data_IF_113390695301
#
_entry.id   IF_113390695301
#
_cell.length_a   1.000
_cell.length_b   1.000
_cell.length_c   1.000
_cell.angle_alpha   90.00
_cell.angle_beta   90.00
_cell.angle_gamma   90.00
#
_symmetry.space_group_name_H-M   'P 1'
#
loop_
_entity.id
_entity.type
_entity.pdbx_description
1 polymer ?
#
# COMPACT_ATOMS: atom_id res chain seq x y z
N UNK A 1 -41.65 7.99 15.97
CA UNK A 1 -40.63 8.75 14.92
C UNK A 1 -39.37 7.63 14.18
N UNK A 2 -40.25 7.33 13.23
CA UNK A 2 -39.21 6.50 12.17
C UNK A 2 -37.85 7.01 11.67
N UNK A 3 -37.02 6.03 11.98
CA UNK A 3 -35.46 6.50 11.29
C UNK A 3 -35.38 6.66 10.43
N UNK A 4 -35.64 7.34 9.91
CA UNK A 4 -35.45 8.15 8.25
C UNK A 4 -34.46 7.37 8.17
N UNK A 5 -33.79 6.29 6.77
CA UNK A 5 -33.14 5.86 6.57
C UNK A 5 -32.35 7.07 6.11
N UNK A 6 -30.89 7.66 6.81
CA UNK A 6 -30.39 8.39 6.29
C UNK A 6 -29.17 7.19 5.28
N UNK A 7 -29.42 7.59 3.76
CA UNK A 7 -28.89 7.01 2.67
C UNK A 7 -27.56 7.39 3.31
N UNK A 8 -26.54 6.26 3.74
CA UNK A 8 -25.24 6.95 4.19
C UNK A 8 -24.45 7.20 2.79
N UNK A 9 -24.46 8.43 2.43
CA UNK A 9 -23.38 8.80 1.23
C UNK A 9 -22.41 8.26 1.05
N UNK A 10 -22.01 7.25 0.44
CA UNK A 10 -20.52 6.51 -0.33
C UNK A 10 -19.32 7.91 0.15
N UNK A 11 -18.86 8.28 1.16
CA UNK A 11 -18.27 9.20 1.34
C UNK A 11 -16.79 8.79 0.56
N UNK A 12 -16.44 7.80 0.60
CA UNK A 12 -15.45 6.40 0.53
C UNK A 12 -15.01 6.18 -1.14
N UNK A 13 -16.23 6.57 -1.78
CA UNK A 13 -16.36 6.16 -2.82
C UNK A 13 -15.48 7.34 -4.12
N UNK A 14 -15.98 8.34 -3.87
CA UNK A 14 -15.00 9.19 -4.17
C UNK A 14 -13.29 9.61 -4.14
N UNK A 15 -13.10 9.00 -2.94
CA UNK A 15 -11.64 9.26 -2.19
C UNK A 15 -11.00 7.88 -3.04
N UNK A 16 -11.49 6.57 -3.05
CA UNK A 16 -11.38 5.12 -3.99
C UNK A 16 -11.09 6.26 -5.63
N UNK A 17 -11.90 6.84 -6.45
CA UNK A 17 -12.05 7.18 -7.44
C UNK A 17 -10.55 7.98 -7.61
N UNK A 18 -10.39 9.06 -7.22
CA UNK A 18 -9.62 9.59 -6.52
C UNK A 18 -8.03 9.30 -6.92
N UNK A 19 -7.58 8.36 -5.97
CA UNK A 19 -6.52 7.02 -5.80
C UNK A 19 -6.48 6.45 -7.18
N UNK A 20 -7.39 5.37 -7.27
CA UNK A 20 -7.21 5.06 -8.55
C UNK A 20 -6.90 6.07 -9.62
N UNK A 21 -7.24 6.91 -10.64
CA UNK A 21 -7.10 8.09 -11.36
C UNK A 21 -5.42 8.19 -11.27
N UNK A 22 -5.01 8.50 -10.18
CA UNK A 22 -3.32 9.25 -9.48
C UNK A 22 -2.56 7.55 -9.55
N UNK A 23 -3.23 6.60 -9.26
CA UNK A 23 -2.28 5.28 -8.93
C UNK A 23 -1.95 4.78 -10.08
N UNK A 24 -2.68 4.77 -11.61
CA UNK A 24 -2.79 4.08 -12.75
C UNK A 24 -2.78 5.25 -14.08
N UNK A 25 -2.67 6.51 -13.54
CA UNK A 25 -2.87 7.52 -15.40
C UNK A 25 -1.70 7.36 -16.02
N UNK A 26 -0.36 6.74 -15.29
CA UNK A 26 0.87 6.20 -16.22
C UNK A 26 1.10 4.74 -15.92
N UNK A 27 0.54 3.97 -15.53
CA UNK A 27 0.66 2.53 -15.09
C UNK A 27 0.75 1.35 -16.41
N UNK A 28 1.28 1.15 -17.05
CA UNK A 28 1.10 0.43 -18.62
C UNK A 28 0.62 -0.76 -17.92
N UNK A 29 0.99 -1.69 -17.33
CA UNK A 29 0.00 -3.03 -16.84
C UNK A 29 -1.63 -3.01 -16.27
N UNK A 30 -1.33 -1.87 -15.79
CA UNK A 30 -2.65 -1.31 -15.09
C UNK A 30 -3.90 -1.11 -16.36
N UNK A 31 -3.14 -0.19 -16.48
CA UNK A 31 -4.49 0.59 -18.28
C UNK A 31 -3.73 -0.30 -19.55
N UNK A 32 -3.54 -1.70 -19.13
CA UNK A 32 -3.93 -2.87 -20.60
C UNK A 32 -5.87 -2.65 -20.64
N UNK A 33 -6.25 -2.35 -21.82
CA UNK A 33 -7.38 -2.48 -22.54
C UNK A 33 -7.71 -3.98 -23.32
N UNK A 34 -8.77 -4.43 -22.63
CA UNK A 34 -8.91 -5.56 -23.71
C UNK A 34 -9.95 -5.33 -25.24
N UNK A 35 -9.49 -5.26 -26.29
CA UNK A 35 -10.32 -5.49 -27.32
C UNK A 35 -11.89 -5.24 -27.48
N UNK A 36 -12.26 -6.35 -26.70
CA UNK A 36 -14.17 -6.69 -26.39
C UNK A 36 -14.26 -7.15 -25.02
N UNK A 37 -15.88 -7.68 -24.96
CA UNK A 37 -16.39 -8.44 -23.84
C UNK A 37 -15.56 -9.64 -23.40
N UNK A 38 -15.72 -10.37 -24.63
CA UNK A 38 -14.53 -11.82 -25.03
C UNK A 38 -13.63 -12.03 -24.01
N UNK A 39 -12.30 -10.60 -24.80
CA UNK A 39 -11.35 -11.19 -24.26
C UNK A 39 -11.61 -10.45 -22.39
N UNK A 40 -12.25 -9.28 -22.46
CA UNK A 40 -12.61 -9.21 -20.67
C UNK A 40 -12.72 -10.65 -19.62
N UNK A 41 -14.04 -10.98 -20.68
CA UNK A 41 -14.86 -12.50 -19.82
C UNK A 41 -13.33 -13.22 -19.70
N UNK A 42 -12.31 -13.87 -20.59
CA UNK A 42 -11.46 -14.61 -20.48
C UNK A 42 -11.06 -14.27 -19.41
N UNK A 43 -10.21 -13.17 -19.53
CA UNK A 43 -9.43 -12.88 -18.10
C UNK A 43 -9.67 -12.37 -16.82
N UNK A 44 -11.62 -12.55 -16.58
CA UNK A 44 -12.12 -13.17 -15.55
C UNK A 44 -12.46 -13.98 -15.30
N UNK A 45 -12.49 -15.06 -15.66
CA UNK A 45 -12.78 -16.43 -16.08
C UNK A 45 -11.50 -17.24 -15.82
N UNK A 46 -10.15 -16.67 -15.90
CA UNK A 46 -8.86 -16.93 -16.02
C UNK A 46 -8.22 -16.62 -14.05
N UNK A 47 -8.85 -15.49 -13.57
CA UNK A 47 -8.85 -15.42 -11.90
C UNK A 47 -9.56 -16.32 -11.92
N UNK A 48 -10.90 -16.35 -11.81
CA UNK A 48 -11.90 -16.73 -11.26
C UNK A 48 -11.49 -18.69 -11.10
N UNK A 49 -10.71 -19.07 -12.03
CA UNK A 49 -10.52 -20.61 -12.39
C UNK A 49 -9.08 -20.66 -11.60
N UNK A 50 -8.63 -19.46 -10.73
CA UNK A 50 -7.40 -19.76 -10.24
C UNK A 50 -6.99 -20.75 -9.11
N UNK A 51 -6.10 -21.18 -8.84
CA UNK A 51 -5.82 -21.59 -7.08
C UNK A 51 -6.16 -21.11 -6.41
N UNK A 52 -5.29 -19.80 -6.41
CA UNK A 52 -5.19 -18.53 -5.61
C UNK A 52 -6.81 -18.32 -5.34
N UNK A 53 -7.94 -17.83 -6.21
CA UNK A 53 -9.04 -17.60 -5.85
C UNK A 53 -9.77 -19.00 -5.18
N UNK A 54 -9.90 -20.21 -5.50
CA UNK A 54 -10.24 -20.85 -4.91
C UNK A 54 -9.90 -21.12 -3.16
N UNK A 55 -9.02 -20.52 -3.15
CA UNK A 55 -8.15 -20.12 -1.45
C UNK A 55 -8.06 -18.93 -0.69
N UNK A 56 -8.58 -18.21 -1.33
CA UNK A 56 -8.85 -17.29 -0.61
C UNK A 56 -9.95 -16.73 0.04
N UNK A 57 -9.59 -16.26 1.30
CA UNK A 57 -10.19 -15.54 1.91
C UNK A 57 -10.01 -14.45 2.85
N UNK A 58 -11.51 -13.81 2.40
CA UNK A 58 -11.50 -12.32 2.32
C UNK A 58 -11.86 -12.37 4.09
N UNK A 59 -11.34 -10.81 4.86
CA UNK A 59 -11.89 -11.00 6.03
C UNK A 59 -13.43 -10.04 6.07
N UNK A 60 -13.95 -10.36 6.56
CA UNK A 60 -15.32 -9.55 6.87
C UNK A 60 -15.41 -8.80 8.14
N UNK A 61 -15.60 -7.52 8.11
CA UNK A 61 -15.72 -6.14 8.77
C UNK A 61 -16.74 -5.83 8.92
N UNK A 62 -18.22 -6.81 8.87
CA UNK A 62 -19.43 -6.76 9.45
C UNK A 62 -19.37 -6.40 10.76
N UNK A 63 -20.33 -5.30 11.40
CA UNK A 63 -20.30 -5.20 13.03
C UNK A 63 -20.84 -6.44 13.81
N UNK A 64 -19.99 -6.83 14.55
CA UNK A 64 -20.54 -7.67 15.34
C UNK A 64 -19.96 -8.84 14.80
N UNK A 65 -19.62 -9.19 13.90
CA UNK A 65 -18.87 -10.41 13.31
C UNK A 65 -17.84 -10.97 14.05
N UNK A 66 -17.53 -11.93 14.77
CA UNK A 66 -16.54 -12.85 15.05
C UNK A 66 -15.33 -12.71 13.99
N UNK A 67 -14.03 -12.53 14.26
CA UNK A 67 -13.28 -12.69 12.90
C UNK A 67 -13.43 -13.97 11.83
N UNK A 68 -14.26 -13.60 11.20
CA UNK A 68 -14.76 -14.89 10.41
C UNK A 68 -14.12 -14.25 8.82
N UNK A 69 -13.63 -15.16 8.44
CA UNK A 69 -13.45 -14.98 6.97
C UNK A 69 -14.19 -15.61 6.18
N UNK A 70 -15.00 -15.47 5.07
CA UNK A 70 -15.66 -15.89 3.57
C UNK A 70 -14.81 -16.14 2.49
N UNK A 71 -14.94 -17.21 1.78
CA UNK A 71 -14.37 -17.45 0.79
C UNK A 71 -15.28 -16.89 -0.22
N UNK A 72 -15.15 -16.21 -1.86
CA UNK A 72 -15.24 -15.75 -3.08
C UNK A 72 -16.73 -17.00 -3.37
N UNK A 73 -18.02 -16.40 -2.94
CA UNK A 73 -19.13 -17.69 -3.15
C UNK A 73 -19.82 -17.65 -4.53
N UNK A 74 -18.78 -16.81 -6.03
CA UNK A 74 -19.10 -16.70 -7.11
C UNK A 74 -17.63 -17.58 -7.90
N UNK A 75 -17.67 -19.18 -8.16
CA UNK A 75 -16.92 -19.70 -8.45
C UNK A 75 -16.84 -18.98 -10.53
N UNK A 76 -17.97 -18.38 -10.89
CA UNK A 76 -18.26 -17.74 -12.09
C UNK A 76 -18.48 -16.20 -12.07
N UNK A 77 -18.13 -15.49 -12.80
CA UNK A 77 -18.22 -13.83 -13.01
C UNK A 77 -18.70 -13.45 -14.20
N UNK A 78 -19.98 -13.15 -14.53
CA UNK A 78 -20.19 -13.30 -15.86
C UNK A 78 -20.14 -11.42 -16.60
N UNK A 79 -19.93 -11.44 -17.35
CA UNK A 79 -19.26 -10.07 -17.80
C UNK A 79 -20.02 -9.62 -19.11
N UNK A 80 -20.94 -8.75 -18.90
CA UNK A 80 -21.82 -8.70 -20.08
C UNK A 80 -21.52 -7.12 -20.73
N UNK A 81 -21.39 -6.94 -22.28
CA UNK A 81 -21.36 -5.43 -22.94
C UNK A 81 -22.71 -4.91 -22.22
N UNK A 82 -22.45 -3.41 -22.68
CA UNK A 82 -23.81 -2.66 -22.60
C UNK A 82 -23.40 -1.22 -23.61
N UNK A 83 -24.13 -0.48 -24.09
CA UNK A 83 -23.75 0.42 -24.45
C UNK A 83 -23.93 1.60 -23.48
N UNK A 84 -22.90 2.64 -23.71
CA UNK A 84 -22.34 3.79 -22.75
C UNK A 84 -21.40 3.38 -22.23
N UNK A 85 -20.79 4.29 -21.26
CA UNK A 85 -19.28 4.71 -20.85
C UNK A 85 -19.53 4.09 -19.38
N UNK A 86 -20.76 3.27 -18.66
CA UNK A 86 -20.55 3.02 -17.02
C UNK A 86 -20.35 1.58 -16.95
N UNK A 87 -20.06 1.05 -15.65
CA UNK A 87 -19.26 0.22 -15.43
C UNK A 87 -19.95 -0.75 -13.90
N UNK A 88 -20.19 -1.87 -13.87
CA UNK A 88 -21.36 -1.94 -12.59
C UNK A 88 -20.68 -3.59 -12.18
N UNK A 89 -20.41 -3.93 -10.89
CA UNK A 89 -20.14 -5.18 -10.32
C UNK A 89 -21.61 -4.98 -9.73
N UNK A 90 -21.54 -6.64 -9.89
CA UNK A 90 -23.36 -6.81 -8.55
C UNK A 90 -22.62 -7.80 -7.91
N UNK A 91 -23.23 -8.04 -6.83
CA UNK A 91 -22.55 -9.47 -5.78
C UNK A 91 -23.23 -10.53 -5.84
N UNK A 92 -23.83 -10.48 -6.84
CA UNK A 92 -24.59 -11.74 -7.79
C UNK A 92 -23.81 -12.66 -8.68
N UNK A 93 -22.20 -11.54 -8.24
CA UNK A 93 -21.14 -12.40 -9.10
C UNK A 93 -21.62 -12.06 -10.85
N UNK A 94 -22.37 -10.52 -11.20
CA UNK A 94 -22.14 -10.56 -12.60
C UNK A 94 -21.90 -8.79 -12.58
N UNK A 95 -20.72 -8.68 -13.57
CA UNK A 95 -20.16 -7.40 -14.26
C UNK A 95 -20.86 -6.79 -15.59
N UNK A 96 -21.42 -5.94 -15.54
CA UNK A 96 -21.82 -5.19 -16.75
C UNK A 96 -21.08 -4.09 -17.17
N UNK A 97 -20.53 -4.07 -18.00
CA UNK A 97 -18.92 -2.87 -18.62
C UNK A 97 -19.58 -2.47 -19.67
N UNK A 98 -18.96 -1.18 -20.48
CA UNK A 98 -19.29 -0.51 -21.64
C UNK A 98 -17.95 -0.95 -22.10
N UNK A 99 -18.23 -1.06 -23.56
CA UNK A 99 -16.56 -0.84 -24.00
C UNK A 99 -15.17 -0.09 -24.40
N UNK A 100 -15.70 1.16 -23.74
CA UNK A 100 -14.84 1.90 -23.04
C UNK A 100 -14.34 1.93 -21.68
N UNK A 101 -14.52 1.13 -20.84
CA UNK A 101 -14.42 0.25 -19.50
C UNK A 101 -13.61 -0.77 -19.21
N UNK A 102 -13.41 -1.92 -20.58
CA UNK A 102 -12.42 -2.63 -20.72
C UNK A 102 -10.84 -2.46 -20.37
N UNK A 103 -10.49 -1.91 -19.39
CA UNK A 103 -9.53 -1.67 -18.70
C UNK A 103 -9.57 -2.63 -17.74
N UNK A 104 -8.13 -3.23 -17.50
CA UNK A 104 -7.50 -4.63 -16.37
C UNK A 104 -7.93 -4.14 -15.20
N UNK A 105 -7.38 -2.96 -14.66
CA UNK A 105 -7.87 -1.91 -13.45
C UNK A 105 -9.40 -2.23 -12.79
N UNK A 106 -10.07 -1.61 -14.59
CA UNK A 106 -11.89 -1.58 -13.93
C UNK A 106 -12.05 -2.86 -13.63
N UNK A 107 -11.46 -4.20 -14.58
CA UNK A 107 -12.28 -5.22 -14.05
C UNK A 107 -12.04 -5.46 -12.67
N UNK A 108 -11.27 -5.44 -12.21
CA UNK A 108 -10.55 -5.49 -10.59
C UNK A 108 -10.97 -4.93 -9.95
N UNK A 109 -11.63 -3.64 -9.98
CA UNK A 109 -12.74 -3.17 -9.47
C UNK A 109 -13.58 -3.52 -9.24
N UNK A 110 -14.45 -4.11 -10.48
CA UNK A 110 -15.64 -4.95 -10.43
C UNK A 110 -15.87 -6.27 -9.65
N UNK A 111 -14.77 -6.58 -9.74
CA UNK A 111 -14.45 -8.48 -9.22
C UNK A 111 -14.49 -7.96 -7.82
N UNK A 112 -14.03 -6.77 -6.88
CA UNK A 112 -13.82 -6.72 -5.76
C UNK A 112 -15.49 -5.99 -5.39
N UNK A 113 -16.33 -5.62 -6.23
CA UNK A 113 -17.52 -5.27 -5.96
C UNK A 113 -18.32 -6.94 -5.58
N UNK A 114 -18.19 -7.66 -6.67
CA UNK A 114 -19.03 -9.25 -6.53
C UNK A 114 -18.48 -10.09 -5.27
N UNK A 115 -16.83 -9.61 -4.45
CA UNK A 115 -16.45 -9.92 -3.12
C UNK A 115 -17.28 -9.45 -1.81
N UNK A 116 -16.96 -8.07 -1.90
CA UNK A 116 -17.44 -7.32 -1.07
C UNK A 116 -18.52 -7.42 -0.70
N UNK A 117 -19.45 -7.60 0.15
CA UNK A 117 -20.55 -7.65 0.62
C UNK A 117 -20.78 -6.22 2.12
N UNK A 118 -20.10 -5.71 1.93
CA UNK A 118 -20.34 -4.74 2.79
C UNK A 118 -20.99 -3.29 2.49
N UNK A 119 -21.71 -2.60 2.90
CA UNK A 119 -22.19 -0.94 3.02
C UNK A 119 -21.26 0.07 3.78
N UNK A 120 -20.82 0.91 3.09
CA UNK A 120 -21.47 1.10 1.85
C UNK A 120 -20.26 0.13 0.64
N UNK A 121 -20.86 0.26 -0.31
CA UNK A 121 -20.36 -0.55 -1.23
C UNK A 121 -18.57 0.08 -1.91
N UNK A 122 -18.05 0.80 -1.64
CA UNK A 122 -16.73 1.18 -1.59
C UNK A 122 -15.82 1.25 0.05
N UNK A 123 -16.64 0.41 0.78
CA UNK A 123 -16.05 0.23 2.15
C UNK A 123 -14.72 -0.03 2.46
N UNK A 124 -14.27 -0.75 3.71
CA UNK A 124 -13.08 -1.25 3.99
C UNK A 124 -12.53 -2.53 3.36
N UNK A 125 -13.44 -2.95 3.52
CA UNK A 125 -13.64 -4.63 2.98
C UNK A 125 -13.12 -4.27 1.33
N UNK A 126 -13.61 -3.72 0.54
CA UNK A 126 -13.65 -3.80 -0.69
C UNK A 126 -12.34 -3.22 -0.99
N UNK A 127 -12.16 -2.12 -0.49
CA UNK A 127 -10.19 -1.82 -0.56
C UNK A 127 -9.50 -2.73 -0.49
N UNK A 128 -9.70 -3.13 0.81
CA UNK A 128 -9.01 -4.89 0.97
C UNK A 128 -8.54 -5.78 0.23
N UNK A 129 -10.20 -6.17 -0.26
CA UNK A 129 -10.30 -7.40 -1.70
C UNK A 129 -9.48 -6.49 -2.89
N UNK A 130 -9.70 -5.39 -3.31
CA UNK A 130 -9.23 -4.49 -4.32
C UNK A 130 -7.63 -4.91 -4.52
N UNK A 131 -6.88 -4.14 -3.33
CA UNK A 131 -6.04 -4.16 -3.16
C UNK A 131 -4.72 -5.58 -3.33
N UNK A 132 -5.73 -6.40 -3.10
CA UNK A 132 -5.56 -7.90 -2.88
C UNK A 132 -5.10 -8.65 -4.61
N UNK A 133 -5.99 -8.10 -5.26
CA UNK A 133 -6.40 -8.76 -6.37
C UNK A 133 -5.16 -7.49 -7.20
N UNK A 134 -5.22 -6.45 -7.20
CA UNK A 134 -4.47 -5.59 -7.98
C UNK A 134 -3.10 -6.36 -7.70
N UNK A 135 -2.74 -6.45 -6.77
CA UNK A 135 -1.13 -6.99 -5.98
C UNK A 135 -0.64 -8.99 -7.27
N UNK A 136 -1.92 -9.19 -6.73
CA UNK A 136 -2.15 -10.54 -7.58
C UNK A 136 -1.88 -10.98 -9.35
N UNK A 137 -2.80 -10.02 -9.79
CA UNK A 137 -2.80 -9.66 -11.14
C UNK A 137 -2.45 -8.68 -12.20
N UNK A 138 -2.63 -7.70 -11.55
CA UNK A 138 -1.52 -6.14 -11.80
C UNK A 138 -0.07 -6.66 -11.51
N UNK A 139 0.79 -6.95 -10.33
CA UNK A 139 1.38 -6.86 -9.70
C UNK A 139 2.22 -5.96 -8.77
N UNK A 140 3.08 -6.00 -7.93
CA UNK A 140 3.78 -5.36 -6.69
C UNK A 140 3.40 -3.73 -6.85
N UNK A 141 4.20 -3.49 -8.00
CA UNK A 141 4.69 -1.78 -8.03
C UNK A 141 3.16 -1.33 -8.08
N UNK A 142 1.97 -1.74 -9.01
CA UNK A 142 1.15 -1.66 -8.73
C UNK A 142 0.15 -1.85 -7.54
N UNK A 143 0.10 -2.47 -6.95
CA UNK A 143 -0.37 -2.57 -5.59
C UNK A 143 0.51 -0.85 -4.49
N UNK A 144 1.40 -1.29 -5.11
CA UNK A 144 2.40 0.28 -3.84
C UNK A 144 1.98 1.30 -4.21
N UNK A 145 1.72 1.54 -5.57
CA UNK A 145 1.00 2.76 -6.12
C UNK A 145 -0.03 2.84 -5.59
N UNK A 146 -1.16 2.23 -5.99
CA UNK A 146 -2.78 2.27 -5.51
C UNK A 146 -2.59 2.76 -4.02
N UNK A 147 -1.66 1.23 -2.72
CA UNK A 147 -2.12 1.58 -1.37
C UNK A 147 -1.17 2.93 -0.85
N UNK A 148 0.02 3.91 -1.93
CA UNK A 148 0.04 4.73 -1.46
C UNK A 148 -0.89 6.14 -1.77
N UNK A 149 -1.62 5.88 -2.76
CA UNK A 149 -2.64 6.94 -3.26
C UNK A 149 -3.69 6.59 -2.62
N UNK A 150 -4.36 5.29 -1.91
CA UNK A 150 -5.04 5.22 -1.26
C UNK A 150 -5.06 5.73 0.37
N UNK A 151 -3.65 5.65 1.14
CA UNK A 151 -3.11 6.57 2.02
C UNK A 151 -2.82 7.94 2.07
N UNK A 152 -3.16 8.42 0.96
CA UNK A 152 -2.62 10.12 0.42
C UNK A 152 -4.22 10.02 0.10
N UNK A 153 -5.64 9.97 -0.14
CA UNK A 153 -6.63 10.32 -0.02
C UNK A 153 -7.56 9.80 1.28
N UNK A 154 -6.60 9.14 2.16
CA UNK A 154 -7.58 8.71 3.41
C UNK A 154 -8.47 7.70 3.01
N UNK A 155 -8.12 6.81 2.14
CA UNK A 155 -9.45 5.73 2.13
C UNK A 155 -8.71 4.58 3.15
N UNK A 156 -9.83 3.98 3.94
CA UNK A 156 -9.97 3.46 4.76
C UNK A 156 -9.91 1.36 4.13
N UNK A 157 -8.62 1.06 3.78
CA UNK A 157 -8.69 -0.43 3.59
C UNK A 157 -8.41 -1.65 4.87
N UNK A 158 -8.56 -1.12 5.71
CA UNK A 158 -7.87 -2.44 7.44
C UNK A 158 -9.63 -1.83 7.96
N UNK A 159 -9.56 -3.29 8.82
CA UNK A 159 -10.42 -3.38 9.98
C UNK A 159 -10.46 -2.25 10.94
N UNK A 160 -11.27 -1.23 10.90
CA UNK A 160 -11.64 -0.34 11.94
C UNK A 160 -11.00 -1.17 13.41
N UNK A 161 -10.43 -0.68 14.23
CA UNK A 161 -9.88 -1.35 14.85
C UNK A 161 -10.59 -1.03 15.96
N UNK A 162 -10.91 -2.05 16.99
CA UNK A 162 -12.40 -2.05 17.97
C UNK A 162 -11.94 -0.37 19.48
N UNK A 163 -12.79 0.24 19.10
CA UNK A 163 -12.64 1.31 19.83
C UNK A 163 -12.45 0.74 21.76
N UNK A 164 -11.14 1.65 22.13
CA UNK A 164 -10.28 1.07 23.27
C UNK A 164 -11.40 1.08 24.53
N UNK A 165 -11.26 -0.07 25.63
CA UNK A 165 -12.04 -0.21 26.83
C UNK A 165 -11.91 1.35 27.30
N UNK A 166 -12.48 1.38 28.33
CA UNK A 166 -12.42 2.61 29.34
C UNK A 166 -10.87 2.16 29.81
N UNK A 167 -10.57 0.77 30.57
CA UNK A 167 -9.53 0.64 30.89
C UNK A 167 -8.14 0.85 30.04
N UNK A 168 -8.17 0.44 28.63
CA UNK A 168 -7.58 0.57 27.74
C UNK A 168 -7.37 2.07 27.76
N UNK A 169 -8.35 3.26 27.70
CA UNK A 169 -8.34 4.64 27.63
C UNK A 169 -7.49 5.05 28.51
N UNK A 170 -7.77 4.82 29.85
CA UNK A 170 -7.05 5.26 30.85
C UNK A 170 -5.86 4.43 30.97
N UNK A 171 -5.17 3.36 30.62
CA UNK A 171 -3.92 2.95 30.24
C UNK A 171 -3.17 4.11 29.09
N UNK A 172 -3.89 3.97 28.21
CA UNK A 172 -3.30 5.07 27.26
C UNK A 172 -2.92 6.59 27.64
N UNK A 173 -4.07 6.80 28.31
CA UNK A 173 -3.53 8.58 28.90
C UNK A 173 -2.70 8.61 29.69
N UNK A 174 -2.34 7.47 31.00
CA UNK A 174 -1.13 6.91 31.92
C UNK A 174 -0.07 6.80 30.78
N UNK A 175 -0.18 5.98 30.43
CA UNK A 175 1.17 5.91 29.55
C UNK A 175 1.48 7.15 28.32
N UNK A 176 1.13 8.04 27.89
CA UNK A 176 0.99 9.49 27.27
C UNK A 176 1.53 10.41 28.44
N UNK A 177 1.21 10.94 29.71
CA UNK A 177 1.78 11.04 30.83
C UNK A 177 3.12 10.84 30.77
N UNK A 178 3.55 9.74 31.41
CA UNK A 178 4.34 9.42 31.29
C UNK A 178 5.77 9.16 30.42
N UNK A 179 5.35 9.46 29.13
CA UNK A 179 5.98 9.52 28.16
C UNK A 179 6.25 11.12 27.98
N UNK A 180 5.43 12.09 28.28
CA UNK A 180 5.58 13.17 28.10
C UNK A 180 6.76 13.65 29.65
N UNK A 181 6.10 13.20 30.83
CA UNK A 181 7.23 13.31 31.93
C UNK A 181 8.82 12.37 31.66
N UNK A 182 8.96 11.84 30.96
CA UNK A 182 10.61 11.15 30.50
C UNK A 182 10.94 12.38 29.44
N UNK A 183 9.79 13.08 28.62
CA UNK A 183 10.40 13.65 27.87
C UNK A 183 10.70 15.34 28.23
N UNK A 184 10.20 15.39 29.25
CA UNK A 184 9.90 16.97 29.88
C UNK A 184 12.06 16.72 30.74
N UNK A 185 11.84 15.02 31.29
CA UNK A 185 13.52 15.09 31.76
C UNK A 185 14.18 14.79 31.05
N UNK A 186 13.91 14.65 29.85
CA UNK A 186 15.59 14.03 28.38
C UNK A 186 15.04 15.18 27.20
N UNK A 187 15.42 16.53 27.60
CA UNK A 187 14.69 17.54 26.54
C UNK A 187 16.16 16.82 25.84
N UNK A 188 17.58 16.56 25.84
CA UNK A 188 18.37 16.33 24.61
C UNK A 188 18.13 15.25 23.97
N UNK A 189 17.16 14.20 24.34
CA UNK A 189 17.30 12.97 23.19
C UNK A 189 15.81 13.43 22.58
N UNK A 190 15.23 14.46 22.90
CA UNK A 190 14.17 14.79 21.54
C UNK A 190 14.54 15.00 20.24
N UNK A 191 15.62 15.37 19.96
CA UNK A 191 16.16 14.96 18.72
C UNK A 191 16.46 13.64 17.60
N UNK A 192 15.64 12.98 17.57
CA UNK A 192 15.79 11.09 17.43
C UNK A 192 17.19 11.48 15.70
N UNK A 193 17.81 12.62 15.90
CA UNK A 193 19.26 12.29 15.31
C UNK A 193 20.24 11.61 16.14
N UNK A 194 20.01 10.43 16.27
CA UNK A 194 21.23 9.43 16.55
C UNK A 194 22.23 9.93 15.47
N UNK A 195 23.17 11.14 15.77
CA UNK A 195 24.33 11.35 15.74
C UNK A 195 25.10 9.95 16.47
N UNK A 196 25.90 9.27 15.31
CA UNK A 196 26.73 8.14 15.70
C UNK A 196 28.49 9.28 15.45
N UNK A 197 28.97 9.50 16.55
CA UNK A 197 30.17 10.24 16.49
C UNK A 197 31.35 9.09 16.97
N UNK A 198 31.45 8.60 15.50
CA UNK A 198 33.02 7.81 15.69
C UNK A 198 33.91 8.43 15.45
N UNK A 199 34.68 8.72 16.68
CA UNK A 199 36.16 8.73 16.49
C UNK A 199 36.65 7.87 15.49
N UNK A 200 37.55 8.30 14.40
CA UNK A 200 38.58 7.92 13.80
C UNK A 200 39.89 7.87 14.46
N UNK A 201 41.06 6.96 14.16
CA UNK A 201 41.85 6.73 15.07
C UNK A 201 42.67 7.98 14.62
N UNK A 202 42.58 9.21 13.46
CA UNK A 202 43.68 10.47 13.40
C UNK A 202 43.02 11.72 13.86
N UNK A 203 41.58 11.84 14.73
CA UNK A 203 41.05 12.25 15.98
C UNK A 203 40.38 13.43 15.27
N UNK A 204 39.94 13.16 13.54
CA UNK A 204 38.50 14.19 13.48
C UNK A 204 37.42 13.34 13.99
N UNK A 205 36.78 13.98 14.64
CA UNK A 205 35.21 13.67 14.53
C UNK A 205 34.97 14.32 13.23
N UNK A 206 34.50 13.82 12.66
CA UNK A 206 32.92 13.40 11.31
C UNK A 206 31.63 12.10 11.32
N UNK A 207 31.36 13.35 12.25
CA UNK A 207 29.20 12.47 11.99
C UNK A 207 28.84 12.37 10.89
N UNK A 208 29.10 10.96 10.50
CA UNK A 208 28.09 10.15 9.85
C UNK A 208 27.00 9.75 9.67
N UNK A 209 26.00 10.75 8.54
CA UNK A 209 24.38 10.61 9.28
C UNK A 209 24.01 9.29 8.63
N UNK A 210 23.81 8.66 9.08
CA UNK A 210 22.75 7.15 8.98
C UNK A 210 21.46 7.57 9.06
N UNK A 211 20.73 7.63 8.46
CA UNK A 211 19.16 7.48 8.12
C UNK A 211 18.53 6.13 8.25
N UNK A 212 18.58 5.16 9.12
CA UNK A 212 17.85 4.18 9.20
C UNK A 212 16.53 4.07 9.08
N UNK A 213 16.29 3.76 7.61
CA UNK A 213 14.71 3.58 7.11
C UNK A 213 14.06 2.52 8.12
N UNK A 214 13.63 2.54 8.53
CA UNK A 214 12.88 1.19 8.86
C UNK A 214 11.41 1.15 8.15
N UNK A 215 11.41 0.31 6.94
CA UNK A 215 10.14 0.03 6.49
C UNK A 215 9.16 -0.43 7.76
N UNK A 216 8.30 -0.26 8.45
CA UNK A 216 6.94 -0.82 8.75
C UNK A 216 6.16 -1.91 7.72
N UNK A 217 6.80 -3.33 7.89
CA UNK A 217 6.20 -4.32 7.58
C UNK A 217 5.83 -4.98 8.77
N UNK A 218 4.37 -5.25 8.51
CA UNK A 218 3.58 -5.67 8.92
C UNK A 218 2.61 -7.15 7.47
N UNK A 219 2.79 -8.36 7.69
CA UNK A 219 2.41 -9.63 7.47
C UNK A 219 3.05 -10.05 6.92
N UNK A 220 3.57 -11.33 7.02
CA UNK A 220 4.40 -12.64 6.81
C UNK A 220 4.61 -12.85 5.13
N UNK A 221 6.23 -12.46 5.04
CA UNK A 221 6.89 -13.14 4.09
C UNK A 221 8.47 -12.67 4.49
N UNK A 222 8.98 -14.04 4.82
CA UNK A 222 10.29 -13.88 5.48
C UNK A 222 11.47 -13.69 4.63
N UNK A 223 11.36 -12.61 3.23
CA UNK A 223 12.55 -11.51 2.97
C UNK A 223 12.78 -11.04 3.35
N UNK A 224 13.66 -10.46 4.33
CA UNK A 224 14.54 -9.36 4.98
C UNK A 224 15.66 -8.83 3.65
N UNK A 225 14.73 -8.30 2.64
CA UNK A 225 16.11 -7.35 2.10
C UNK A 225 15.87 -5.88 2.39
N UNK A 226 17.10 -5.39 3.39
CA UNK A 226 17.28 -4.10 3.83
C UNK A 226 18.46 -3.56 2.29
N UNK A 227 17.55 -2.50 1.80
CA UNK A 227 18.40 -2.07 0.71
C UNK A 227 18.98 -0.15 1.46
N UNK A 228 20.30 -0.33 1.28
CA UNK A 228 21.14 0.53 1.63
C UNK A 228 21.35 1.75 0.62
N UNK A 229 20.96 2.61 0.60
CA UNK A 229 21.01 4.11 -0.74
C UNK A 229 22.08 4.90 -0.27
N UNK A 230 23.04 5.22 -1.53
CA UNK A 230 23.78 5.76 -1.19
C UNK A 230 23.77 7.25 -2.37
N UNK A 231 23.71 8.31 -2.43
CA UNK A 231 24.10 8.91 -3.53
C UNK A 231 25.75 9.77 -3.24
N UNK A 232 26.31 9.64 -3.78
CA UNK A 232 27.39 10.57 -4.33
C UNK A 232 27.72 11.68 -5.37
N UNK A 233 28.10 13.13 -4.68
CA UNK A 233 27.36 13.45 -5.99
C UNK A 233 29.01 14.03 -6.52
N UNK A 234 29.31 12.90 -7.54
CA UNK A 234 30.59 13.76 -8.64
C UNK A 234 30.43 15.06 -8.84
N UNK A 235 31.24 16.15 -8.83
CA UNK A 235 32.00 17.44 -9.34
C UNK A 235 32.98 17.25 -10.41
N UNK A 236 32.12 16.33 -11.43
CA UNK A 236 33.03 16.56 -12.58
C UNK A 236 31.79 17.17 -13.63
N UNK A 237 31.93 17.91 -14.44
CA UNK A 237 31.32 19.08 -15.66
C UNK A 237 29.73 18.28 -15.65
N UNK A 238 28.91 18.82 -14.92
CA UNK A 238 27.83 18.60 -15.68
C UNK A 238 26.86 17.59 -15.52
N UNK A 239 27.01 16.30 -14.60
CA UNK A 239 26.82 15.09 -14.72
C UNK A 239 25.69 14.71 -13.56
N UNK A 240 24.52 14.40 -13.58
CA UNK A 240 23.91 13.72 -12.64
C UNK A 240 24.28 12.94 -11.49
N UNK A 241 23.70 12.72 -10.30
CA UNK A 241 24.25 12.13 -9.20
C UNK A 241 24.19 10.76 -9.30
N UNK A 242 24.77 9.70 -9.47
CA UNK A 242 25.00 8.45 -9.50
C UNK A 242 24.13 7.87 -8.33
N UNK A 243 23.46 7.02 -8.81
CA UNK A 243 22.63 6.06 -6.94
C UNK A 243 22.91 4.52 -7.28
N UNK A 244 23.97 4.96 -6.27
CA UNK A 244 24.00 3.16 -5.96
C UNK A 244 22.78 2.34 -4.71
N UNK A 245 22.78 1.54 -5.38
CA UNK A 245 21.64 0.41 -4.43
C UNK A 245 22.96 -0.67 -3.94
N UNK A 246 22.57 -1.14 -2.89
CA UNK A 246 23.44 -2.47 -1.62
C UNK A 246 22.16 -3.30 -1.57
N UNK A 247 22.46 -4.59 -1.60
CA UNK A 247 21.33 -5.32 -1.28
C UNK A 247 21.87 -5.84 0.26
N UNK A 248 23.19 -5.84 0.97
CA UNK A 248 23.71 -6.27 2.20
C UNK A 248 24.77 -4.78 2.85
N UNK A 249 25.07 -5.12 4.35
CA UNK A 249 26.10 -4.14 4.46
C UNK A 249 26.89 -4.71 3.98
N UNK A 250 27.93 -5.89 3.34
CA UNK A 250 28.94 -5.76 3.31
C UNK A 250 29.02 -5.56 1.56
N UNK A 251 27.88 -5.56 0.95
CA UNK A 251 28.27 -4.84 -0.35
C UNK A 251 28.24 -3.24 -0.28
N UNK A 252 27.75 -2.77 0.61
CA UNK A 252 27.82 -1.51 1.13
C UNK A 252 29.58 -1.02 1.35
N UNK A 253 30.10 -2.03 2.10
CA UNK A 253 31.38 -1.67 3.21
C UNK A 253 32.68 -2.40 2.28
N UNK A 254 32.35 -3.11 1.17
CA UNK A 254 33.17 -3.27 0.10
C UNK A 254 33.09 -2.19 -0.82
N UNK A 255 32.28 -1.39 -1.42
CA UNK A 255 32.14 -0.28 -1.82
C UNK A 255 32.64 0.93 -1.64
N UNK A 256 32.26 0.63 0.07
CA UNK A 256 33.20 2.27 0.91
C UNK A 256 34.53 2.16 0.66
N UNK A 257 35.28 0.80 1.07
CA UNK A 257 36.29 0.10 0.42
C UNK A 257 37.48 0.99 -0.35
N UNK A 258 36.58 0.78 -1.70
CA UNK A 258 37.17 1.03 -3.33
C UNK A 258 37.40 2.34 -3.40
N UNK A 259 37.15 3.47 -2.31
CA UNK A 259 36.90 5.07 -1.78
C UNK A 259 38.09 5.41 -1.84
N UNK A 260 39.14 5.86 -2.56
CA UNK A 260 39.76 7.19 -2.22
C UNK A 260 39.63 7.86 -1.02
N UNK A 261 40.50 8.31 -0.08
CA UNK A 261 40.00 9.35 0.57
C UNK A 261 39.81 10.88 0.22
N UNK A 262 40.34 10.75 -0.80
CA UNK A 262 39.46 12.02 -1.72
C UNK A 262 38.35 12.28 -1.92
N UNK A 263 37.63 11.21 -2.97
CA UNK A 263 36.34 10.46 -2.94
C UNK A 263 35.52 10.51 -1.53
N UNK A 264 36.42 10.09 -0.61
CA UNK A 264 35.28 10.10 0.58
C UNK A 264 35.03 11.47 1.23
N UNK A 265 36.00 12.32 1.06
CA UNK A 265 35.91 13.66 0.87
C UNK A 265 35.28 14.40 -0.05
N UNK A 266 34.76 14.37 -0.95
CA UNK A 266 33.52 14.61 -1.79
C UNK A 266 32.56 14.12 -1.68
N UNK A 267 32.23 13.56 -0.49
CA UNK A 267 31.02 13.39 0.20
C UNK A 267 30.50 14.08 0.89
N UNK A 268 29.85 14.70 0.86
CA UNK A 268 29.30 16.25 1.05
C UNK A 268 27.62 16.14 1.44
N UNK A 269 27.03 16.64 2.82
CA UNK A 269 26.31 16.49 3.79
C UNK A 269 24.84 17.00 2.77
#
# INVERSE_FOLDING_TARGET
MTTKDIDVRDSQRGRVYNAEDKAFANHQSANHRYGCIKMARRYVDSITESKWWATQTYPRFAPGARETTYRSCHRHIVVKGKRGRGCWGYNSGRIVMGDERLWRWFLLHEIAHTIAHEEPAHGPQYCAVYLALVRRWIGRDAYLLLRSEFKAHGVRYKRPRKPPTDRQRQALRAGAAKLAEWRAANPRKRTGRMMCDRVYANGHTRGVYWKRMRYDWAMGDRSDMNWYYFACRRQCDGGLPTKHHFRTMRELDRWAHRLTPAELSDIRH
#
